data_IF_448833511277
#
_entry.id   IF_448833511277
#
_cell.length_a   1.000
_cell.length_b   1.000
_cell.length_c   1.000
_cell.angle_alpha   90.00
_cell.angle_beta   90.00
_cell.angle_gamma   90.00
#
_symmetry.space_group_name_H-M   'P 1'
#
loop_
_entity.id
_entity.type
_entity.pdbx_description
1 polymer ?
#
# COMPACT_ATOMS: atom_id res chain seq x y z
N UNK A 1 4.82 -8.91 -21.83
CA UNK A 1 3.83 -9.62 -23.18
C UNK A 1 2.43 -9.67 -23.26
N UNK A 2 2.50 -10.36 -21.99
CA UNK A 2 0.71 -10.60 -21.96
C UNK A 2 0.10 -9.67 -21.74
N UNK A 3 0.12 -8.41 -21.05
CA UNK A 3 -0.27 -7.18 -20.88
C UNK A 3 -0.11 -6.53 -21.81
N UNK A 4 -0.16 -6.71 -22.94
CA UNK A 4 -0.16 -5.96 -24.16
C UNK A 4 -1.45 -5.94 -25.08
N UNK A 5 -1.60 -7.63 -24.89
CA UNK A 5 -2.97 -7.70 -25.67
C UNK A 5 -4.25 -6.59 -25.50
N UNK A 6 -4.21 -6.20 -23.96
CA UNK A 6 -4.67 -5.23 -23.41
C UNK A 6 -4.60 -3.99 -23.32
N UNK A 7 -3.64 -3.32 -22.77
CA UNK A 7 -3.37 -2.16 -22.35
C UNK A 7 -2.14 -1.51 -23.54
N UNK A 8 -2.38 -2.30 -24.63
CA UNK A 8 -1.11 -1.69 -25.99
C UNK A 8 -1.64 -2.29 -27.26
N UNK A 9 -3.44 -2.87 -27.23
CA UNK A 9 -3.94 -2.79 -28.36
C UNK A 9 -3.41 -3.76 -29.64
N UNK A 10 -3.01 -4.72 -28.82
CA UNK A 10 -1.73 -5.69 -29.74
C UNK A 10 -0.27 -5.45 -30.43
N UNK A 11 -0.11 -4.12 -29.25
CA UNK A 11 0.86 -3.46 -30.00
C UNK A 11 0.66 -2.20 -31.16
N UNK A 12 -0.52 -2.24 -30.91
CA UNK A 12 -1.00 -0.56 -32.07
C UNK A 12 -0.98 0.83 -31.24
N UNK A 13 -0.48 0.58 -30.23
CA UNK A 13 -0.49 1.85 -29.16
C UNK A 13 -1.44 1.65 -27.66
N UNK A 14 -1.67 2.89 -27.04
CA UNK A 14 -2.14 3.08 -25.63
C UNK A 14 -3.76 3.25 -26.17
N UNK A 15 -4.44 2.66 -25.47
CA UNK A 15 -5.89 3.38 -25.65
C UNK A 15 -5.94 4.50 -25.79
N UNK A 16 -6.84 4.96 -26.91
CA UNK A 16 -7.12 6.35 -26.58
C UNK A 16 -8.30 6.76 -25.64
N UNK A 17 -8.48 7.90 -25.34
CA UNK A 17 -9.08 8.52 -24.58
C UNK A 17 -10.99 8.44 -25.01
N UNK A 18 -12.09 7.67 -24.04
CA UNK A 18 -13.50 7.58 -24.98
C UNK A 18 -13.69 6.54 -25.96
N UNK A 19 -12.10 5.40 -25.65
CA UNK A 19 -12.02 3.90 -26.52
C UNK A 19 -13.24 3.46 -25.57
N UNK A 20 -13.80 2.27 -26.08
CA UNK A 20 -14.40 0.95 -25.59
C UNK A 20 -12.98 -0.01 -25.26
N UNK A 21 -12.60 -0.03 -23.84
CA UNK A 21 -11.77 -1.93 -23.73
C UNK A 21 -13.04 -2.79 -23.30
N UNK A 22 -12.89 -3.84 -23.91
CA UNK A 22 -13.07 -4.68 -23.76
C UNK A 22 -11.85 -6.00 -23.01
N UNK A 23 -12.74 -6.52 -21.97
CA UNK A 23 -11.64 -7.73 -21.16
C UNK A 23 -13.10 -8.98 -21.18
N UNK A 24 -12.85 -9.96 -22.15
CA UNK A 24 -13.27 -11.07 -22.00
C UNK A 24 -12.98 -12.16 -21.13
N UNK A 25 -11.67 -11.78 -20.49
CA UNK A 25 -11.52 -13.01 -19.60
C UNK A 25 -12.04 -12.63 -18.41
N UNK A 26 -12.18 -11.07 -17.87
CA UNK A 26 -12.59 -11.06 -17.26
C UNK A 26 -14.03 -10.92 -16.66
N UNK A 27 -14.72 -10.91 -17.90
CA UNK A 27 -15.99 -11.35 -18.18
C UNK A 27 -16.13 -12.47 -18.00
N UNK A 28 -15.75 -13.95 -17.81
CA UNK A 28 -15.74 -14.86 -18.34
C UNK A 28 -15.30 -15.62 -16.53
N UNK A 29 -14.30 -14.63 -16.16
CA UNK A 29 -14.04 -15.24 -14.42
C UNK A 29 -15.29 -14.58 -13.74
N UNK A 30 -15.94 -13.46 -13.82
CA UNK A 30 -16.81 -12.78 -13.27
C UNK A 30 -17.99 -14.07 -13.21
N UNK A 31 -18.43 -14.60 -14.64
CA UNK A 31 -19.54 -15.54 -14.84
C UNK A 31 -19.72 -16.73 -14.16
N UNK A 32 -18.10 -17.26 -14.44
CA UNK A 32 -17.66 -18.36 -13.37
C UNK A 32 -18.29 -18.40 -11.72
N UNK A 33 -17.93 -17.13 -11.27
CA UNK A 33 -18.21 -17.02 -9.40
C UNK A 33 -19.94 -16.83 -9.37
N UNK A 34 -20.32 -16.24 -10.35
CA UNK A 34 -21.43 -16.32 -10.59
C UNK A 34 -22.51 -17.52 -10.51
N UNK A 35 -21.45 -18.21 -11.57
CA UNK A 35 -22.38 -19.40 -11.48
C UNK A 35 -22.23 -20.42 -10.93
N UNK A 36 -21.31 -20.46 -9.75
CA UNK A 36 -21.19 -21.24 -8.44
C UNK A 36 -21.47 -20.78 -7.49
N UNK A 37 -22.36 -19.15 -7.42
CA UNK A 37 -23.30 -19.06 -6.26
C UNK A 37 -24.83 -19.54 -6.91
N UNK A 38 -24.62 -19.41 -8.00
CA UNK A 38 -26.59 -20.02 -8.72
C UNK A 38 -26.40 -21.74 -8.27
N UNK A 39 -25.44 -21.94 -8.55
CA UNK A 39 -25.92 -23.75 -8.43
C UNK A 39 -25.73 -23.49 -6.95
N UNK A 40 -25.11 -23.48 -5.95
CA UNK A 40 -25.17 -23.17 -4.64
C UNK A 40 -26.76 -22.80 -4.30
N UNK A 41 -26.89 -21.81 -4.58
CA UNK A 41 -28.69 -21.35 -4.50
C UNK A 41 -29.63 -22.19 -4.56
N UNK A 42 -29.29 -22.92 -6.41
CA UNK A 42 -30.21 -23.60 -6.44
C UNK A 42 -30.77 -25.30 -6.16
N UNK A 43 -29.53 -25.66 -4.41
CA UNK A 43 -29.69 -26.58 -3.88
C UNK A 43 -30.37 -26.06 -3.19
N UNK A 44 -31.08 -25.57 -2.97
CA UNK A 44 -31.61 -24.10 -1.23
C UNK A 44 -31.27 -23.55 -0.35
N UNK A 45 -29.49 -23.73 -0.71
CA UNK A 45 -28.29 -22.80 0.28
C UNK A 45 -28.80 -21.74 1.18
N UNK A 46 -28.64 -21.09 2.04
CA UNK A 46 -28.93 -20.13 1.76
C UNK A 46 -27.56 -19.01 1.52
N UNK A 47 -28.31 -17.60 0.94
CA UNK A 47 -27.93 -16.80 0.30
C UNK A 47 -25.83 -16.46 0.65
N UNK A 48 -25.73 -16.72 2.06
CA UNK A 48 -24.56 -16.34 2.58
C UNK A 48 -23.48 -17.58 1.79
N UNK A 49 -23.92 -18.95 1.84
CA UNK A 49 -23.28 -19.82 1.22
C UNK A 49 -23.14 -20.04 0.14
N UNK A 50 -24.19 -19.28 -0.92
CA UNK A 50 -24.28 -18.91 -2.43
C UNK A 50 -22.69 -18.16 -2.49
N UNK A 51 -22.57 -16.76 -1.45
CA UNK A 51 -21.54 -16.10 -2.13
C UNK A 51 -20.34 -16.59 -1.37
N UNK A 52 -20.24 -17.29 -0.42
CA UNK A 52 -18.69 -18.74 -0.28
C UNK A 52 -18.38 -19.31 -1.54
N UNK A 53 -19.52 -19.87 -2.21
CA UNK A 53 -19.41 -20.66 -3.31
C UNK A 53 -18.91 -19.68 -4.37
N UNK A 54 -19.57 -18.80 -4.63
CA UNK A 54 -18.23 -17.85 -5.29
C UNK A 54 -17.09 -17.05 -5.38
N UNK A 55 -16.83 -17.38 -3.81
CA UNK A 55 -15.64 -16.38 -3.28
C UNK A 55 -14.29 -18.18 -3.57
N UNK A 56 -15.07 -19.00 -3.05
CA UNK A 56 -14.56 -20.51 -3.63
C UNK A 56 -13.88 -20.69 -4.63
N UNK A 57 -14.97 -20.60 -6.18
CA UNK A 57 -14.94 -20.78 -7.23
C UNK A 57 -13.56 -19.83 -7.74
N UNK A 58 -13.59 -18.50 -7.48
CA UNK A 58 -12.18 -18.25 -7.59
C UNK A 58 -11.09 -18.24 -6.82
N UNK A 59 -10.95 -18.48 -5.23
CA UNK A 59 -9.30 -19.08 -4.48
C UNK A 59 -9.34 -20.55 -4.76
N UNK A 60 -10.35 -21.18 -4.72
CA UNK A 60 -10.00 -22.82 -4.65
C UNK A 60 -10.07 -23.72 -6.04
N UNK A 61 -10.63 -22.92 -6.95
CA UNK A 61 -11.15 -23.26 -8.24
C UNK A 61 -10.44 -22.93 -8.98
N UNK A 62 -10.83 -23.10 -10.80
CA UNK A 62 -9.90 -23.08 -11.74
C UNK A 62 -9.00 -21.75 -11.72
N UNK A 63 -9.59 -20.65 -11.57
CA UNK A 63 -9.17 -19.36 -11.19
C UNK A 63 -7.19 -19.77 -10.43
N UNK A 64 -7.52 -20.26 -9.28
CA UNK A 64 -6.53 -20.46 -8.63
C UNK A 64 -4.91 -21.17 -8.50
N UNK A 65 -6.10 -22.41 -9.77
CA UNK A 65 -5.03 -23.33 -10.48
C UNK A 65 -4.30 -22.94 -11.68
N UNK A 66 -5.15 -21.66 -12.12
CA UNK A 66 -4.23 -21.15 -13.45
C UNK A 66 -3.68 -20.19 -13.18
N UNK A 67 -3.57 -19.19 -11.93
CA UNK A 67 -2.70 -18.67 -11.30
C UNK A 67 -1.27 -19.56 -10.69
N UNK A 68 -1.44 -20.65 -10.34
CA UNK A 68 -0.48 -21.62 -9.93
C UNK A 68 0.16 -22.04 -10.95
N UNK A 69 0.00 -22.62 -12.18
CA UNK A 69 0.52 -22.59 -13.21
C UNK A 69 1.01 -21.82 -14.10
N UNK A 70 0.29 -20.40 -14.25
CA UNK A 70 1.20 -19.49 -14.70
C UNK A 70 2.43 -18.96 -13.86
N UNK A 71 2.57 -18.83 -12.51
CA UNK A 71 3.47 -18.23 -11.43
C UNK A 71 4.60 -19.70 -11.92
N UNK A 72 4.17 -21.20 -12.00
CA UNK A 72 5.50 -21.98 -12.40
C UNK A 72 5.92 -22.15 -13.48
N UNK A 73 5.28 -21.50 -14.52
CA UNK A 73 5.77 -21.53 -16.05
C UNK A 73 6.00 -20.00 -16.37
N UNK A 74 6.57 -19.02 -15.71
CA UNK A 74 6.53 -18.01 -15.90
C UNK A 74 7.41 -17.19 -15.20
N UNK A 75 7.52 -17.25 -13.72
CA UNK A 75 7.56 -16.41 -12.30
C UNK A 75 8.20 -17.14 -11.28
N UNK A 76 9.34 -18.20 -11.68
CA UNK A 76 9.38 -19.04 -10.65
C UNK A 76 8.93 -19.57 -9.06
N UNK A 77 7.81 -19.87 -10.21
CA UNK A 77 6.47 -20.04 -8.66
C UNK A 77 6.65 -19.43 -7.26
N UNK A 78 6.30 -17.86 -7.31
CA UNK A 78 6.37 -17.07 -6.14
C UNK A 78 4.76 -16.80 -5.65
N UNK A 79 3.82 -17.84 -6.84
CA UNK A 79 2.35 -17.88 -6.19
C UNK A 79 2.10 -18.96 -6.36
N UNK A 80 1.45 -20.15 -4.99
CA UNK A 80 0.96 -21.27 -5.54
C UNK A 80 -0.75 -21.11 -5.43
N UNK A 81 -1.10 -22.41 -5.45
CA UNK A 81 -2.44 -23.05 -5.08
C UNK A 81 -2.85 -22.45 -4.10
N UNK A 82 -1.81 -23.29 -2.73
CA UNK A 82 -2.29 -23.08 -1.33
C UNK A 82 -2.14 -21.73 -1.24
N UNK A 83 -1.11 -20.69 -1.02
CA UNK A 83 -1.32 -19.68 -1.07
C UNK A 83 -2.55 -18.86 -1.39
N UNK A 84 -3.12 -18.93 -2.48
CA UNK A 84 -4.50 -18.88 -3.01
C UNK A 84 -5.76 -19.43 -2.14
N UNK A 85 -5.66 -20.70 -1.84
CA UNK A 85 -6.85 -21.46 -1.20
C UNK A 85 -6.99 -21.31 -0.42
N UNK A 86 -5.59 -20.67 0.77
CA UNK A 86 -5.36 -20.47 1.63
C UNK A 86 -5.62 -19.37 2.34
N UNK A 87 -5.79 -17.98 1.78
CA UNK A 87 -6.36 -16.52 1.55
C UNK A 87 -7.20 -16.50 2.45
N UNK A 88 -7.82 -15.86 3.52
CA UNK A 88 -8.50 -14.83 4.13
C UNK A 88 -8.99 -13.70 4.66
N UNK A 89 -9.66 -12.80 4.60
CA UNK A 89 -10.01 -11.92 5.06
C UNK A 89 -10.14 -11.93 6.48
N UNK A 90 -8.99 -10.77 7.23
CA UNK A 90 -9.49 -10.66 8.87
C UNK A 90 -10.39 -9.20 8.87
N UNK A 91 -10.52 -9.16 10.34
CA UNK A 91 -10.52 -7.78 11.27
C UNK A 91 -9.39 -7.57 11.72
N UNK A 92 -9.39 -6.00 11.07
CA UNK A 92 -7.95 -5.53 12.05
C UNK A 92 -8.57 -4.37 12.90
N UNK A 93 -7.90 -3.71 13.96
CA UNK A 93 -8.21 -2.64 14.46
C UNK A 93 -7.23 -1.09 14.14
N UNK A 94 -8.45 -0.24 13.19
CA UNK A 94 -7.62 0.38 12.29
C UNK A 94 -6.92 1.21 13.30
N UNK A 95 -5.33 1.60 12.40
CA UNK A 95 -5.03 2.51 13.19
C UNK A 95 -5.46 4.11 13.25
N UNK A 96 -4.83 4.83 14.34
CA UNK A 96 -5.49 6.06 14.73
C UNK A 96 -4.73 7.07 15.10
N UNK A 97 -5.18 8.57 14.83
CA UNK A 97 -4.54 9.64 14.85
C UNK A 97 -5.68 10.74 15.57
N UNK A 98 -4.83 11.82 16.10
CA UNK A 98 -5.64 12.81 15.95
C UNK A 98 -5.04 13.91 14.88
N UNK A 99 -5.61 14.98 14.26
CA UNK A 99 -5.57 15.73 13.41
C UNK A 99 -5.90 17.21 13.66
N UNK A 100 -5.51 18.23 14.30
CA UNK A 100 -6.47 19.46 14.74
C UNK A 100 -8.00 19.28 15.06
N UNK A 101 -8.41 18.22 16.10
CA UNK A 101 -9.39 18.27 16.48
C UNK A 101 -10.57 17.49 15.92
N UNK A 102 -9.62 16.49 14.82
CA UNK A 102 -10.32 15.79 14.16
C UNK A 102 -9.23 14.20 14.31
N UNK A 103 -10.53 12.96 14.98
CA UNK A 103 -10.29 11.37 14.60
C UNK A 103 -10.10 11.01 13.24
N UNK A 104 -8.28 10.66 12.82
CA UNK A 104 -8.14 10.40 11.66
C UNK A 104 -8.15 8.95 11.73
N UNK A 105 -8.53 7.50 10.93
CA UNK A 105 -8.45 6.50 11.12
C UNK A 105 -8.44 5.89 10.00
N UNK A 106 -6.98 4.73 10.09
CA UNK A 106 -7.15 4.14 8.73
C UNK A 106 -6.33 2.74 8.72
N UNK A 107 -5.99 1.69 7.41
CA UNK A 107 -5.57 0.62 7.51
C UNK A 107 -3.99 0.61 8.26
N UNK A 108 -3.95 -0.66 8.41
CA UNK A 108 -2.41 -0.75 9.09
C UNK A 108 -1.27 -0.85 8.45
N UNK A 109 -0.12 -1.27 9.11
CA UNK A 109 0.97 -1.67 7.88
C UNK A 109 1.28 -2.30 6.42
N UNK A 110 0.19 -2.66 6.31
CA UNK A 110 0.31 -3.58 5.10
C UNK A 110 -0.42 -3.04 4.00
N UNK A 111 -0.65 -1.59 4.22
CA UNK A 111 -1.32 -0.39 3.75
C UNK A 111 -0.70 0.89 3.58
N UNK A 112 -1.22 1.77 2.85
CA UNK A 112 -0.30 2.80 2.47
C UNK A 112 -1.29 4.03 3.85
N UNK A 113 -1.98 3.90 4.15
CA UNK A 113 -2.68 4.58 5.43
C UNK A 113 -1.56 4.67 6.72
N UNK A 114 -0.90 4.11 7.35
CA UNK A 114 -0.13 4.74 8.20
C UNK A 114 0.55 6.05 7.72
N UNK A 115 1.15 6.19 6.39
CA UNK A 115 1.71 6.87 6.02
C UNK A 115 0.89 8.38 6.11
N UNK A 116 -0.38 8.67 5.49
CA UNK A 116 -1.06 9.81 5.91
C UNK A 116 -0.79 9.79 7.60
N UNK A 117 -0.89 9.08 8.76
CA UNK A 117 -0.71 9.56 10.06
C UNK A 117 0.33 9.82 10.15
N UNK A 118 2.03 9.59 9.44
CA UNK A 118 3.00 10.14 10.03
C UNK A 118 2.78 11.37 9.42
N UNK A 119 2.44 11.61 8.42
CA UNK A 119 2.23 13.25 7.79
C UNK A 119 1.50 13.82 8.62
N UNK A 120 0.19 13.61 9.12
CA UNK A 120 -0.07 14.13 9.83
C UNK A 120 -0.08 14.78 10.58
N UNK A 121 0.95 13.59 11.66
CA UNK A 121 1.13 14.11 13.00
C UNK A 121 2.44 15.13 13.02
N UNK A 122 3.41 14.88 11.83
CA UNK A 122 4.73 16.09 11.06
C UNK A 122 3.80 17.45 10.91
N UNK A 123 2.40 17.37 9.71
CA UNK A 123 2.13 18.83 9.51
C UNK A 123 1.64 19.25 10.90
N UNK A 124 1.00 19.04 12.11
CA UNK A 124 0.38 19.18 13.01
C UNK A 124 1.73 20.23 13.59
N UNK A 125 2.80 20.40 13.36
CA UNK A 125 3.73 21.14 13.97
C UNK A 125 4.06 22.30 13.25
N UNK A 126 3.14 22.96 12.02
CA UNK A 126 2.93 23.51 11.32
C UNK A 126 1.67 24.28 11.11
N UNK A 127 1.66 25.96 11.63
CA UNK A 127 0.82 26.41 11.27
C UNK A 127 0.65 26.78 9.55
N UNK A 128 -0.51 25.97 8.87
CA UNK A 128 -0.27 26.01 7.67
C UNK A 128 -1.39 27.52 7.19
N UNK A 129 -2.29 27.93 8.00
CA UNK A 129 -3.01 28.45 7.75
C UNK A 129 -2.16 30.16 7.61
N UNK A 130 -1.03 30.00 8.63
CA UNK A 130 0.16 31.24 8.28
C UNK A 130 1.13 31.09 7.33
N UNK A 131 1.25 30.06 6.86
CA UNK A 131 1.85 29.46 5.51
C UNK A 131 1.01 29.86 4.29
N UNK A 132 -0.19 30.49 4.08
CA UNK A 132 -0.85 30.69 3.05
C UNK A 132 -1.53 29.36 2.23
N UNK A 133 -2.14 29.24 1.41
CA UNK A 133 -2.64 28.09 0.84
C UNK A 133 -1.95 28.32 -0.40
N UNK A 134 -1.41 27.29 -0.91
CA UNK A 134 -0.80 26.76 -2.14
C UNK A 134 0.86 27.92 -2.49
N UNK A 135 1.42 28.60 -1.41
CA UNK A 135 2.50 29.41 -1.26
C UNK A 135 3.95 28.84 -1.48
N UNK A 136 4.90 28.95 -1.98
CA UNK A 136 6.13 28.70 -1.88
C UNK A 136 6.39 27.58 -0.49
N UNK A 137 6.46 28.59 0.49
CA UNK A 137 6.54 27.62 1.94
C UNK A 137 5.32 26.65 2.43
N UNK A 138 4.44 26.82 1.43
CA UNK A 138 3.21 25.70 2.58
C UNK A 138 3.78 24.64 1.39
N UNK A 139 3.94 24.43 0.14
CA UNK A 139 4.11 23.47 -0.71
C UNK A 139 5.84 22.71 0.06
N UNK A 140 6.60 23.40 0.19
CA UNK A 140 7.76 23.21 0.69
C UNK A 140 7.42 22.25 1.91
N UNK A 141 7.05 22.62 3.16
CA UNK A 141 6.24 21.86 4.07
C UNK A 141 5.81 20.74 3.64
N UNK A 142 4.87 20.58 2.99
CA UNK A 142 3.80 19.37 2.31
C UNK A 142 4.91 18.86 1.77
N UNK A 143 5.98 19.10 0.79
CA UNK A 143 7.05 18.12 0.13
C UNK A 143 7.89 17.72 0.68
N UNK A 144 8.15 18.47 2.53
CA UNK A 144 9.20 17.84 2.87
C UNK A 144 8.54 16.77 4.20
N UNK A 145 7.66 17.22 4.36
CA UNK A 145 6.82 15.84 5.15
C UNK A 145 6.59 14.88 4.84
N UNK A 146 6.28 15.04 3.46
CA UNK A 146 5.95 13.96 2.25
C UNK A 146 7.78 12.85 2.20
N UNK A 147 8.71 13.26 1.87
CA UNK A 147 10.17 12.69 2.14
C UNK A 147 9.78 12.22 3.07
N UNK A 148 9.93 13.10 4.80
CA UNK A 148 10.22 11.96 5.90
C UNK A 148 9.39 11.03 5.69
N UNK A 149 7.98 10.91 5.76
CA UNK A 149 6.91 9.87 5.93
C UNK A 149 7.48 8.83 5.08
N UNK A 150 7.64 8.86 3.63
CA UNK A 150 8.35 7.91 2.76
C UNK A 150 9.03 7.21 3.04
N UNK A 151 10.48 8.16 3.67
CA UNK A 151 11.84 7.49 3.97
C UNK A 151 11.19 6.43 5.28
N UNK A 152 10.57 6.75 6.69
CA UNK A 152 10.28 5.99 7.81
C UNK A 152 9.23 4.56 6.93
N UNK A 153 8.33 5.24 6.09
CA UNK A 153 7.54 4.29 5.60
C UNK A 153 8.20 2.78 4.80
N UNK A 154 9.00 3.38 3.86
CA UNK A 154 10.21 2.51 3.17
C UNK A 154 11.14 1.49 4.24
N UNK A 155 11.49 1.88 5.51
CA UNK A 155 11.94 1.12 6.46
C UNK A 155 11.22 0.58 7.28
N UNK A 156 10.06 0.53 7.68
CA UNK A 156 9.18 0.55 8.51
C UNK A 156 8.02 -0.48 8.13
N UNK A 157 7.27 0.20 7.20
CA UNK A 157 6.13 -0.61 7.29
C UNK A 157 6.08 -1.81 5.81
N UNK A 158 5.17 -2.73 6.14
CA UNK A 158 4.96 -4.35 5.93
C UNK A 158 3.75 -4.80 6.43
N UNK A 159 3.38 -5.90 6.04
CA UNK A 159 2.75 -6.81 6.32
C UNK A 159 3.13 -7.09 8.21
N UNK A 160 2.16 -6.72 8.97
CA UNK A 160 2.56 -7.23 10.67
C UNK A 160 2.61 -8.51 10.80
N UNK A 161 1.96 -9.39 10.00
CA UNK A 161 1.81 -10.83 9.95
C UNK A 161 3.64 -11.05 9.87
N UNK A 162 4.46 -10.17 9.30
CA UNK A 162 5.88 -11.02 8.35
C UNK A 162 6.72 -9.75 9.27
N UNK A 163 6.45 -8.38 9.39
CA UNK A 163 7.27 -7.43 9.85
C UNK A 163 6.59 -6.54 11.60
N UNK A 164 7.89 -6.52 12.07
CA UNK A 164 7.28 -5.99 13.42
C UNK A 164 7.76 -3.81 13.06
N UNK A 165 6.44 -3.91 13.51
CA UNK A 165 6.32 -2.09 12.92
C UNK A 165 6.29 -1.50 14.43
N UNK A 166 7.39 -0.39 15.24
CA UNK A 166 7.23 -0.05 16.45
C UNK A 166 6.06 1.20 16.16
N UNK A 167 5.36 0.74 17.60
CA UNK A 167 4.31 1.83 17.87
C UNK A 167 4.72 3.38 17.94
N UNK A 168 5.98 3.47 18.19
CA UNK A 168 6.59 4.58 18.54
C UNK A 168 6.63 5.67 17.33
N UNK A 169 6.51 4.92 16.30
CA UNK A 169 6.52 5.61 14.43
C UNK A 169 5.19 6.05 14.78
N UNK A 170 4.11 5.67 15.10
CA UNK A 170 2.60 6.59 15.24
C UNK A 170 2.68 7.53 15.77
N UNK A 171 3.89 7.79 16.84
CA UNK A 171 3.35 8.95 17.98
C UNK A 171 3.94 10.66 17.54
N UNK A 172 2.85 11.19 18.03
CA UNK A 172 3.33 12.43 17.79
C UNK A 172 4.35 13.15 18.32
N UNK A 173 5.30 12.68 19.36
CA UNK A 173 6.92 13.17 19.94
C UNK A 173 7.54 12.41 18.80
N UNK A 174 7.44 11.38 18.51
CA UNK A 174 8.50 10.78 17.17
C UNK A 174 8.31 11.94 15.61
N UNK A 175 7.24 11.52 15.51
CA UNK A 175 6.64 13.28 14.31
C UNK A 175 7.23 14.73 14.77
N UNK A 176 7.19 15.56 16.12
CA UNK A 176 7.84 16.25 16.25
C UNK A 176 9.20 16.39 15.74
N UNK A 177 10.40 15.04 16.44
CA UNK A 177 11.84 14.98 15.95
C UNK A 177 12.01 15.11 14.30
N UNK A 178 10.94 14.22 13.71
CA UNK A 178 11.05 14.31 12.65
C UNK A 178 11.07 15.87 11.91
N UNK A 179 9.97 16.48 12.08
CA UNK A 179 9.55 17.41 11.75
C UNK A 179 10.75 18.75 11.69
N UNK A 180 11.90 18.43 12.82
CA UNK A 180 12.76 19.64 12.78
C UNK A 180 13.85 19.02 12.11
N UNK A 181 14.09 18.33 11.67
CA UNK A 181 14.72 18.05 9.77
C UNK A 181 14.45 18.79 8.56
N UNK A 182 13.44 19.58 9.20
CA UNK A 182 12.64 20.73 7.68
C UNK A 182 13.36 21.82 7.98
N UNK A 183 14.23 22.07 7.06
CA UNK A 183 14.82 23.31 6.78
C UNK A 183 13.76 24.22 6.26
N UNK A 184 13.46 25.03 6.42
CA UNK A 184 12.55 26.49 5.87
C UNK A 184 13.23 26.98 4.29
N UNK A 185 14.25 27.07 4.39
CA UNK A 185 15.10 27.66 3.61
C UNK A 185 15.96 26.58 2.23
N UNK A 186 15.70 25.51 2.51
CA UNK A 186 16.63 24.29 2.04
C UNK A 186 16.02 23.29 1.71
N UNK A 187 15.78 22.82 1.04
CA UNK A 187 14.44 21.23 0.52
C UNK A 187 15.50 20.45 1.01
N UNK A 188 14.98 19.09 0.92
CA UNK A 188 16.19 17.31 0.63
C UNK A 188 16.01 17.74 -1.03
N UNK A 189 18.24 17.37 -1.17
CA UNK A 189 18.01 17.38 -2.22
C UNK A 189 18.22 15.91 -2.54
N UNK A 190 17.75 14.39 -1.81
CA UNK A 190 17.49 13.20 -1.97
C UNK A 190 16.47 12.67 -1.17
N UNK A 191 16.35 11.45 -0.76
CA UNK A 191 15.36 10.91 -0.01
C UNK A 191 15.78 11.46 1.47
N UNK A 192 15.51 11.51 2.55
CA UNK A 192 16.25 11.88 4.03
C UNK A 192 16.10 10.89 4.39
N UNK A 193 17.22 10.34 5.35
CA UNK A 193 17.69 9.21 6.03
C UNK A 193 15.94 8.76 6.85
N UNK A 194 15.96 7.51 6.90
CA UNK A 194 14.55 7.23 7.85
C UNK A 194 14.91 7.76 9.52
N UNK A 195 14.15 7.77 10.66
CA UNK A 195 14.98 8.13 11.57
C UNK A 195 14.61 7.22 12.76
N UNK A 196 14.87 7.05 14.21
CA UNK A 196 14.31 6.03 15.10
C UNK A 196 13.78 6.26 15.83
N UNK A 197 12.34 5.53 15.52
CA UNK A 197 11.38 5.64 16.42
C UNK A 197 11.52 5.19 17.77
N UNK A 198 12.03 4.17 18.19
CA UNK A 198 12.43 3.63 19.51
C UNK A 198 13.38 4.71 20.40
N UNK A 199 14.14 5.15 19.86
CA UNK A 199 14.99 6.01 20.54
C UNK A 199 14.78 7.47 20.21
N UNK A 200 13.46 8.28 19.64
CA UNK A 200 12.78 9.63 19.31
C UNK A 200 14.04 9.91 18.60
N UNK A 201 15.02 9.59 17.98
CA UNK A 201 15.98 10.09 16.88
C UNK A 201 15.40 10.65 15.33
N UNK A 202 15.61 11.79 14.78
CA UNK A 202 15.23 12.38 13.81
C UNK A 202 15.81 11.59 12.97
N UNK A 203 17.84 11.77 12.81
CA UNK A 203 18.39 11.08 12.16
C UNK A 203 18.75 12.40 11.11
N UNK A 204 19.52 12.99 10.99
CA UNK A 204 20.09 14.05 10.00
C UNK A 204 20.76 13.62 8.26
N UNK A 205 20.24 14.06 7.26
CA UNK A 205 20.53 13.86 6.40
C UNK A 205 22.13 13.31 5.78
N UNK A 206 22.95 14.26 6.64
CA UNK A 206 24.42 14.13 6.57
C UNK A 206 25.04 12.93 7.41
N UNK A 207 24.42 12.61 8.27
CA UNK A 207 24.69 11.37 8.81
C UNK A 207 24.93 9.98 7.79
N UNK A 208 26.09 9.08 8.27
CA UNK A 208 26.53 8.57 7.43
C UNK A 208 25.87 6.91 6.90
N UNK A 209 24.50 6.52 7.50
CA UNK A 209 23.62 6.05 7.54
C UNK A 209 22.68 6.44 6.10
N UNK A 210 23.13 7.16 4.91
CA UNK A 210 21.94 7.28 3.73
C UNK A 210 21.91 6.15 3.13
N UNK A 211 20.46 6.10 2.65
CA UNK A 211 19.91 4.76 2.20
C UNK A 211 20.58 4.98 0.68
N UNK A 212 21.47 4.15 0.15
CA UNK A 212 21.25 4.03 -0.69
C UNK A 212 20.16 2.47 -1.32
N UNK A 213 19.70 3.33 -2.19
CA UNK A 213 18.30 1.98 -3.13
C UNK A 213 18.69 0.73 -3.54
N UNK A 214 19.67 0.23 -2.97
CA UNK A 214 20.16 -0.93 -3.67
C UNK A 214 20.57 -1.97 -2.73
N UNK A 215 20.29 -1.62 -1.41
CA UNK A 215 20.84 -2.92 -0.66
C UNK A 215 19.76 -3.86 0.02
N UNK A 216 18.33 -3.34 -0.30
CA UNK A 216 17.04 -4.06 -0.27
C UNK A 216 16.71 -5.88 -1.00
N UNK A 217 17.55 -5.61 -2.07
CA UNK A 217 17.53 -6.91 -2.80
C UNK A 217 18.13 -8.17 -1.77
N UNK A 218 19.27 -8.33 -1.21
CA UNK A 218 20.11 -9.17 -0.39
C UNK A 218 19.44 -9.87 0.81
N UNK A 219 18.51 -9.52 1.66
CA UNK A 219 18.52 -9.78 2.93
C UNK A 219 17.01 -10.36 2.77
N UNK A 220 16.65 -10.06 1.66
CA UNK A 220 15.18 -11.17 1.71
C UNK A 220 15.65 -13.00 1.06
N UNK A 221 16.29 -13.39 2.34
CA UNK A 221 16.67 -15.23 1.97
C UNK A 221 15.71 -15.99 3.39
#
# INVERSE_FOLDING_TARGET
>A
PYNAKYWLQNGAGRQTLGSLMVNEDLGKLIRYMIDAERKSLAKGEPREIGIWAARDAFYKGEPAKAVDRFFKEHLDGQMTYEDMAGYGGKWDTPLHTTYRGYDVYTCDGWSQGPRLILMLNMLENYDLQLLGYNTAEYIHVISQVINLAMSDSHKYLGDPDFVDIPEELYTKAYARERAKLIDMDEAFQDMPPWGDPVHMKAIHPDSPTSFTGRETAKEWK
#
